data_IF_731276235596
#
_entry.id   IF_731276235596
#
_cell.length_a   1.000
_cell.length_b   1.000
_cell.length_c   1.000
_cell.angle_alpha   90.00
_cell.angle_beta   90.00
_cell.angle_gamma   90.00
#
_symmetry.space_group_name_H-M   'P 1'
#
loop_
_entity.id
_entity.type
_entity.pdbx_description
1 polymer ?
#
# COMPACT_ATOMS: atom_id res chain seq x y z
N UNK A 1 29.30 18.99 -2.88
CA UNK A 1 28.29 17.97 -2.41
C UNK A 1 27.41 17.41 -1.52
N UNK A 2 26.42 17.39 -1.03
CA UNK A 2 25.57 16.92 -0.78
C UNK A 2 25.04 15.70 -0.62
N UNK A 3 25.52 14.37 -0.82
CA UNK A 3 25.16 13.15 -1.00
C UNK A 3 24.63 12.92 0.13
N UNK A 4 22.85 12.74 0.13
CA UNK A 4 22.22 12.43 0.93
C UNK A 4 21.30 11.41 0.24
N UNK A 5 21.21 10.15 0.70
CA UNK A 5 20.24 8.96 0.44
C UNK A 5 20.68 8.06 -1.09
N UNK A 6 22.07 7.42 -0.21
CA UNK A 6 21.20 5.96 -0.83
C UNK A 6 20.77 5.38 0.38
N UNK A 7 19.95 4.12 -0.37
CA UNK A 7 19.63 3.08 -0.01
C UNK A 7 18.10 3.01 -0.13
N UNK A 8 17.60 1.91 -0.98
CA UNK A 8 18.15 0.32 -1.07
C UNK A 8 16.71 -0.10 -2.10
N UNK A 9 17.69 -0.82 -3.12
CA UNK A 9 17.33 -1.77 -4.42
C UNK A 9 17.93 -2.92 -3.55
N UNK A 10 16.75 -3.57 -3.00
CA UNK A 10 16.58 -5.43 -2.44
C UNK A 10 15.94 -5.61 -1.67
N UNK A 11 14.82 -6.90 -1.52
CA UNK A 11 14.19 -7.48 -3.12
C UNK A 11 13.04 -7.94 -2.73
N UNK A 12 12.39 -7.85 -3.61
CA UNK A 12 10.99 -8.25 -4.22
C UNK A 12 9.71 -7.89 -3.41
N UNK A 13 10.10 -6.21 -2.79
CA UNK A 13 9.23 -5.06 -2.41
C UNK A 13 9.62 -3.65 -2.77
N UNK A 14 8.74 -2.94 -3.36
CA UNK A 14 8.58 -1.68 -3.28
C UNK A 14 8.35 -0.69 -2.55
N UNK A 15 9.31 0.03 -2.03
CA UNK A 15 9.27 1.02 -1.42
C UNK A 15 8.01 2.43 -1.78
N UNK A 16 7.36 2.70 -1.47
CA UNK A 16 5.77 3.79 -1.94
C UNK A 16 6.27 5.08 -0.36
N UNK A 17 5.88 5.84 -1.19
CA UNK A 17 5.42 7.12 0.18
C UNK A 17 4.79 8.13 -0.48
N UNK A 18 3.93 8.99 0.46
CA UNK A 18 2.86 9.44 0.69
C UNK A 18 3.71 11.00 -0.18
N UNK A 19 4.90 11.26 -0.22
CA UNK A 19 5.28 12.44 -0.78
C UNK A 19 5.80 11.84 -1.91
N UNK A 20 5.28 10.55 -2.98
CA UNK A 20 5.33 10.04 -4.50
C UNK A 20 4.16 10.53 -4.75
N UNK A 21 3.06 10.01 -3.99
CA UNK A 21 1.58 10.27 -4.56
C UNK A 21 0.57 10.96 -4.35
N UNK A 22 1.19 12.34 -2.90
CA UNK A 22 0.45 13.32 -2.52
C UNK A 22 -0.71 13.10 -1.96
N UNK A 23 -1.78 13.72 -2.98
CA UNK A 23 -3.17 13.70 -2.46
C UNK A 23 -3.64 12.51 -2.46
N UNK A 24 -2.96 11.64 -3.98
CA UNK A 24 -3.49 10.38 -3.84
C UNK A 24 -3.09 9.09 -3.07
N UNK A 25 -2.65 9.48 -1.92
CA UNK A 25 -2.13 8.80 -0.88
C UNK A 25 -3.05 8.52 0.15
N UNK A 26 -3.50 6.38 -0.25
CA UNK A 26 -4.71 6.30 0.34
C UNK A 26 -4.57 6.11 2.43
N UNK A 27 -3.01 5.86 2.73
CA UNK A 27 -2.79 5.61 3.85
C UNK A 27 -2.67 6.70 5.06
N UNK A 28 -2.54 6.54 6.18
CA UNK A 28 -2.54 7.15 7.17
C UNK A 28 -0.81 7.50 7.85
N UNK A 29 -0.30 6.28 7.08
CA UNK A 29 1.25 6.40 6.96
C UNK A 29 1.52 6.99 6.52
N UNK A 30 3.09 7.81 6.79
CA UNK A 30 3.65 8.44 5.59
C UNK A 30 4.58 7.64 4.57
N UNK A 31 4.73 6.49 4.92
CA UNK A 31 5.32 5.74 3.65
C UNK A 31 5.64 4.55 4.20
N UNK A 32 5.94 3.45 3.14
CA UNK A 32 5.85 1.96 3.69
C UNK A 32 6.15 1.14 2.49
N UNK A 33 6.38 -0.02 2.10
CA UNK A 33 6.87 -0.83 1.12
C UNK A 33 5.96 -1.88 0.84
N UNK A 34 5.00 -2.10 -0.39
CA UNK A 34 4.33 -2.84 -1.11
C UNK A 34 5.17 -4.08 -1.58
N UNK A 35 4.90 -5.32 -1.30
CA UNK A 35 5.04 -6.56 -1.73
C UNK A 35 4.60 -7.14 -2.34
N UNK A 36 4.69 -7.70 -3.42
CA UNK A 36 3.65 -8.92 -3.71
C UNK A 36 3.90 -10.45 -3.09
N UNK A 37 3.63 -11.12 -2.39
CA UNK A 37 3.38 -12.53 -2.30
C UNK A 37 2.13 -13.25 -3.32
N UNK A 38 3.00 -14.61 -3.65
CA UNK A 38 1.95 -15.33 -4.39
C UNK A 38 1.85 -14.75 -5.57
N UNK A 39 0.42 -15.19 -6.13
CA UNK A 39 0.46 -14.37 -7.90
C UNK A 39 -0.12 -13.46 -7.77
N UNK A 40 -0.94 -12.84 -6.92
CA UNK A 40 -1.73 -11.58 -6.88
C UNK A 40 -1.92 -11.09 -5.57
N UNK A 41 -1.22 -11.54 -4.38
CA UNK A 41 -1.56 -11.09 -3.11
C UNK A 41 -0.53 -9.99 -2.76
N UNK A 42 -1.18 -8.52 -2.78
CA UNK A 42 -0.57 -7.58 -3.15
C UNK A 42 -0.63 -6.93 -1.08
N UNK A 43 0.86 -6.95 -0.31
CA UNK A 43 1.02 -6.34 0.85
C UNK A 43 1.45 -5.62 0.92
N UNK A 44 1.16 -4.75 1.76
CA UNK A 44 2.04 -3.45 2.38
C UNK A 44 2.70 -3.89 3.74
N UNK A 45 3.25 -3.13 3.90
CA UNK A 45 4.29 -3.20 4.90
C UNK A 45 4.84 -1.94 5.26
N UNK A 46 4.02 -1.50 6.37
CA UNK A 46 4.81 -0.23 7.25
C UNK A 46 4.44 -1.01 8.66
N UNK A 47 5.72 0.18 9.25
CA UNK A 47 6.07 0.16 10.76
C UNK A 47 6.58 -1.59 11.06
N UNK A 48 6.82 -2.36 10.42
CA UNK A 48 7.23 -3.56 10.74
C UNK A 48 5.89 -4.38 10.76
N UNK A 49 5.12 -3.81 10.21
CA UNK A 49 2.92 -4.35 10.29
C UNK A 49 3.06 -4.78 8.75
N UNK A 50 2.43 -5.76 8.23
CA UNK A 50 2.34 -6.16 7.22
C UNK A 50 0.49 -6.41 6.97
N UNK A 51 0.30 -5.31 6.06
CA UNK A 51 -1.26 -5.14 5.46
C UNK A 51 -1.73 -5.68 4.32
N UNK A 52 -2.89 -6.52 4.79
CA UNK A 52 -3.04 -6.73 3.25
C UNK A 52 -4.42 -5.79 2.25
N UNK A 53 -3.35 -5.32 1.45
CA UNK A 53 -4.08 -4.16 0.66
C UNK A 53 -5.13 -4.54 -0.65
N UNK A 54 -4.93 -5.58 -1.29
CA UNK A 54 -6.27 -6.29 -1.99
C UNK A 54 -7.06 -7.44 -1.40
N UNK A 55 -7.98 -7.33 -2.47
CA UNK A 55 -9.36 -8.33 -1.81
C UNK A 55 -8.05 -9.88 -1.75
N UNK A 56 -7.87 -10.01 -2.95
CA UNK A 56 -6.93 -11.60 -2.99
C UNK A 56 -6.28 -11.96 -1.60
N UNK A 57 -5.21 -10.72 -1.23
CA UNK A 57 -4.71 -10.95 0.05
C UNK A 57 -5.86 -10.86 1.40
N UNK A 58 -6.62 -9.78 1.10
CA UNK A 58 -7.81 -10.19 2.46
C UNK A 58 -7.54 -11.60 2.58
N UNK A 59 -8.61 -12.37 1.52
CA UNK A 59 -8.74 -13.53 1.71
C UNK A 59 -7.89 -14.37 2.58
N UNK A 60 -6.25 -14.53 2.33
CA UNK A 60 -5.48 -15.97 2.81
C UNK A 60 -5.23 -14.48 4.03
N UNK A 61 -5.13 -13.45 4.43
CA UNK A 61 -4.45 -12.46 5.54
C UNK A 61 -4.61 -13.32 6.58
N UNK A 62 -6.14 -13.75 6.97
CA UNK A 62 -6.54 -14.24 8.19
C UNK A 62 -5.30 -15.99 7.92
N UNK A 63 -5.13 -16.42 7.23
CA UNK A 63 -4.19 -17.74 7.55
C UNK A 63 -2.83 -17.40 7.74
N UNK A 64 -2.11 -16.03 6.92
CA UNK A 64 -0.68 -15.88 7.22
C UNK A 64 -0.76 -15.11 7.94
N UNK A 65 -1.80 -14.51 8.75
CA UNK A 65 -1.72 -13.46 10.22
C UNK A 65 -1.33 -12.21 9.32
N UNK A 66 -1.67 -11.68 8.41
CA UNK A 66 -1.91 -10.39 8.08
C UNK A 66 -2.98 -9.22 8.79
N UNK A 67 -2.50 -7.91 9.18
CA UNK A 67 -2.95 -6.99 9.35
C UNK A 67 -4.27 -6.46 8.03
N UNK A 68 -5.55 -5.88 8.64
CA UNK A 68 -6.52 -5.41 7.87
C UNK A 68 -6.22 -3.73 7.42
N UNK A 69 -6.05 -3.66 6.19
CA UNK A 69 -5.75 -1.86 5.35
C UNK A 69 -6.86 -1.14 5.99
N UNK A 70 -7.84 -1.48 6.57
CA UNK A 70 -8.80 -0.57 6.79
C UNK A 70 -8.31 0.33 8.31
N UNK A 71 -7.98 0.21 9.13
CA UNK A 71 -7.06 1.14 10.38
C UNK A 71 -6.28 1.95 9.78
N UNK A 72 -5.53 1.48 8.68
CA UNK A 72 -4.43 2.38 7.88
C UNK A 72 -5.45 3.12 6.90
N UNK A 73 -6.75 3.06 6.27
CA UNK A 73 -7.33 3.52 5.18
C UNK A 73 -7.90 4.54 5.07
N UNK A 74 -6.93 5.55 4.98
CA UNK A 74 -7.67 7.14 4.71
C UNK A 74 -9.12 6.95 4.03
N UNK A 75 -9.73 7.59 4.22
CA UNK A 75 -11.54 8.69 4.19
C UNK A 75 -11.05 9.62 2.97
N UNK A 76 -11.57 9.24 1.69
CA UNK A 76 -11.67 10.53 0.65
C UNK A 76 -11.67 11.69 0.98
N UNK A 77 -11.47 12.82 1.15
CA UNK A 77 -12.02 14.08 1.35
C UNK A 77 -12.63 14.55 0.28
N UNK A 78 -12.23 14.24 -1.47
CA UNK A 78 -13.30 14.00 -2.43
C UNK A 78 -14.22 13.71 -2.04
N UNK A 79 -14.33 12.95 -1.67
CA UNK A 79 -15.87 12.05 -1.38
C UNK A 79 -16.63 12.32 -0.51
N UNK A 80 -16.33 13.29 0.42
CA UNK A 80 -16.94 14.25 1.67
C UNK A 80 -17.79 14.94 0.91
N UNK A 81 -17.94 15.47 -0.69
CA UNK A 81 -18.48 16.31 -0.99
C UNK A 81 -19.70 16.11 -2.21
N UNK A 82 -19.68 14.58 -1.96
CA UNK A 82 -20.59 13.48 -3.26
C UNK A 82 -21.58 12.79 -2.72
N UNK A 83 -21.36 12.70 -0.70
CA UNK A 83 -22.61 12.06 -0.37
C UNK A 83 -22.43 10.69 0.18
N UNK A 84 -21.16 10.30 -0.50
CA UNK A 84 -21.04 8.94 -0.53
C UNK A 84 -19.39 8.97 0.66
N UNK A 85 -19.32 7.64 1.19
CA UNK A 85 -18.29 7.34 2.12
C UNK A 85 -17.57 6.50 1.33
N UNK A 86 -16.53 6.71 0.64
CA UNK A 86 -15.35 6.63 -0.65
C UNK A 86 -14.23 6.83 0.40
N UNK A 87 -13.56 5.32 0.14
CA UNK A 87 -12.42 5.56 0.77
C UNK A 87 -11.80 5.65 -0.48
N UNK A 88 -10.34 6.27 -0.24
CA UNK A 88 -9.63 6.78 -1.26
C UNK A 88 -8.82 5.87 -1.65
N UNK A 89 -8.50 5.86 -3.19
CA UNK A 89 -8.42 4.68 -4.25
C UNK A 89 -7.31 4.16 -4.08
N UNK A 90 -7.05 3.29 -3.13
CA UNK A 90 -5.87 2.48 -3.05
C UNK A 90 -5.15 1.77 -4.83
N UNK A 91 -6.38 1.82 -5.42
CA UNK A 91 -5.87 1.47 -7.10
C UNK A 91 -4.32 1.27 -7.56
N UNK A 92 -3.97 2.74 -7.64
CA UNK A 92 -2.66 2.99 -7.74
C UNK A 92 -1.57 2.14 -6.77
N UNK A 93 -1.72 1.94 -5.81
CA UNK A 93 -0.89 1.24 -5.03
C UNK A 93 -1.27 -0.47 -5.23
N UNK A 94 -2.35 -0.63 -5.36
CA UNK A 94 -2.36 -2.21 -5.92
C UNK A 94 -2.16 -2.64 -7.11
N UNK A 95 -1.99 -1.67 -7.87
CA UNK A 95 -1.78 -1.59 -9.50
C UNK A 95 -0.32 -1.76 -9.17
N UNK A 96 0.49 -1.57 -9.02
CA UNK A 96 1.90 -0.88 -8.19
C UNK A 96 2.41 -2.30 -7.80
N UNK A 97 1.96 -2.86 -6.79
CA UNK A 97 2.24 -4.09 -6.36
C UNK A 97 2.00 -5.56 -7.23
N UNK A 98 1.11 -5.41 -7.98
CA UNK A 98 0.26 -6.41 -8.90
C UNK A 98 1.56 -6.44 -9.90
N UNK A 99 1.88 -4.98 -10.42
CA UNK A 99 2.94 -5.33 -10.90
C UNK A 99 4.48 -5.59 -10.61
N UNK A 100 5.01 -5.84 -9.86
CA UNK A 100 5.70 -6.73 -8.92
C UNK A 100 5.06 -8.18 -8.85
N UNK A 101 3.94 -8.29 -9.04
CA UNK A 101 4.00 -10.41 -8.73
C UNK A 101 4.37 -10.59 -10.43
N UNK A 102 4.12 -10.04 -11.75
CA UNK A 102 4.32 -10.20 -12.83
C UNK A 102 5.85 -10.13 -13.04
N UNK A 103 6.70 -9.84 -12.19
CA UNK A 103 8.31 -9.87 -12.82
C UNK A 103 8.90 -10.43 -11.63
#
# INVERSE_FOLDING_TARGET
MCSGGEEGSTPQGQAVSQSEYGEKWPFTVAQGSVRCEGASWVVFEADGVAYAVNGSARTVAKTYGWAEIDPIWRDDPAAQGTGTTWKVSVSPIIERGLKLCVQ
#
